data_IF_662142003909
#
_entry.id   IF_662142003909
#
_cell.length_a   1.000
_cell.length_b   1.000
_cell.length_c   1.000
_cell.angle_alpha   90.00
_cell.angle_beta   90.00
_cell.angle_gamma   90.00
#
_symmetry.space_group_name_H-M   'P 1'
#
loop_
_entity.id
_entity.type
_entity.pdbx_description
1 polymer ?
#
# COMPACT_ATOMS: atom_id res chain seq x y z
N UNK A 1 3.86 -29.39 -14.78
CA UNK A 1 4.86 -30.09 -13.63
C UNK A 1 4.49 -29.35 -12.39
N UNK A 2 3.57 -30.29 -11.53
CA UNK A 2 3.01 -29.90 -10.54
C UNK A 2 3.97 -29.33 -8.94
N UNK A 3 4.37 -28.12 -8.96
CA UNK A 3 4.45 -27.74 -7.59
C UNK A 3 3.63 -26.84 -7.22
N UNK A 4 2.82 -28.05 -6.51
CA UNK A 4 2.29 -27.77 -5.49
C UNK A 4 3.42 -27.71 -4.40
N UNK A 5 3.71 -26.82 -4.08
CA UNK A 5 4.69 -25.97 -2.87
C UNK A 5 3.73 -26.22 -1.41
N UNK A 6 4.15 -27.43 -0.79
CA UNK A 6 3.76 -27.16 0.28
C UNK A 6 3.54 -25.91 1.01
N UNK A 7 2.14 -25.22 1.77
CA UNK A 7 2.02 -23.77 2.08
C UNK A 7 3.50 -24.28 3.50
N UNK A 8 4.66 -23.46 3.24
CA UNK A 8 5.41 -23.39 4.34
C UNK A 8 4.94 -22.45 5.26
N UNK A 9 4.85 -22.29 6.76
CA UNK A 9 4.18 -21.81 7.69
C UNK A 9 5.13 -20.37 7.94
N UNK A 10 5.22 -19.31 7.26
CA UNK A 10 5.74 -18.35 6.91
C UNK A 10 5.72 -17.69 8.28
N UNK A 11 5.27 -18.18 9.60
CA UNK A 11 5.42 -17.95 10.86
C UNK A 11 6.65 -18.01 10.92
N UNK A 12 7.52 -19.05 10.90
CA UNK A 12 8.35 -19.61 11.04
C UNK A 12 9.81 -18.96 9.94
N UNK A 13 9.17 -18.20 9.35
CA UNK A 13 10.33 -17.44 8.30
C UNK A 13 10.98 -16.61 9.80
N UNK A 14 12.80 -16.40 9.08
CA UNK A 14 13.53 -15.80 10.91
C UNK A 14 12.76 -14.56 10.92
N UNK A 15 12.70 -13.89 9.38
CA UNK A 15 12.05 -12.65 9.91
C UNK A 15 10.64 -12.41 10.94
N UNK A 16 10.21 -13.48 10.59
CA UNK A 16 8.54 -13.36 11.74
C UNK A 16 8.81 -14.13 12.84
N UNK A 17 9.45 -14.96 12.79
CA UNK A 17 9.83 -16.01 13.90
C UNK A 17 10.41 -14.92 15.38
N UNK A 18 11.46 -13.73 14.59
CA UNK A 18 11.96 -13.01 15.64
C UNK A 18 11.30 -11.73 16.58
N UNK A 19 9.91 -11.37 15.89
CA UNK A 19 8.69 -11.15 15.87
C UNK A 19 8.96 -11.01 17.96
N UNK A 20 8.80 -10.16 19.06
CA UNK A 20 8.05 -9.69 20.25
C UNK A 20 6.99 -10.17 20.23
N UNK A 21 5.98 -10.60 21.09
CA UNK A 21 4.07 -10.38 20.60
C UNK A 21 3.51 -9.02 20.65
N UNK A 22 4.71 -8.28 21.12
CA UNK A 22 4.60 -6.86 20.94
C UNK A 22 4.53 -5.95 20.07
N UNK A 23 5.75 -6.40 19.04
CA UNK A 23 5.62 -6.60 17.59
C UNK A 23 4.65 -6.75 16.70
N UNK A 24 3.99 -7.90 17.18
CA UNK A 24 3.28 -8.70 16.02
C UNK A 24 1.47 -8.28 16.40
N UNK A 25 1.71 -7.74 17.63
CA UNK A 25 0.25 -6.87 18.09
C UNK A 25 0.29 -5.27 17.73
N UNK A 26 1.45 -5.01 17.20
CA UNK A 26 1.97 -3.87 16.08
C UNK A 26 1.37 -3.55 15.00
N UNK A 27 1.84 -4.87 14.64
CA UNK A 27 1.01 -5.22 13.14
C UNK A 27 -0.27 -4.80 13.17
N UNK A 28 -0.89 -5.70 13.59
CA UNK A 28 -2.32 -5.77 14.01
C UNK A 28 -3.23 -4.65 14.08
N UNK A 29 -2.32 -3.36 15.37
CA UNK A 29 -2.89 -2.17 15.52
C UNK A 29 -2.44 -1.61 14.28
N UNK A 30 -1.43 -0.92 13.17
CA UNK A 30 -1.56 -0.73 12.19
C UNK A 30 -2.32 -0.86 10.96
N UNK A 31 -2.35 -2.61 10.79
CA UNK A 31 -3.47 -2.51 9.90
C UNK A 31 -5.20 -2.10 10.28
N UNK A 32 -5.36 -2.05 11.23
CA UNK A 32 -6.64 -1.64 11.94
C UNK A 32 -6.94 -0.30 12.14
N UNK A 33 -5.51 0.55 12.36
CA UNK A 33 -5.81 2.21 12.05
C UNK A 33 -5.59 2.30 10.75
N UNK A 34 -5.36 1.90 9.74
CA UNK A 34 -5.90 2.07 8.31
C UNK A 34 -6.92 1.68 7.78
N UNK A 35 -7.98 0.50 8.54
CA UNK A 35 -9.37 0.12 8.32
C UNK A 35 -9.99 1.16 8.71
N UNK A 36 -9.82 1.56 9.91
CA UNK A 36 -10.57 2.57 10.75
C UNK A 36 -10.57 4.13 9.84
N UNK A 37 -9.51 4.24 9.74
CA UNK A 37 -9.41 5.45 8.54
C UNK A 37 -9.75 5.33 7.74
N UNK A 38 -9.87 4.46 7.04
CA UNK A 38 -10.57 4.53 5.23
C UNK A 38 -12.53 4.40 5.33
N UNK A 39 -12.60 3.55 6.84
CA UNK A 39 -14.16 3.50 7.45
C UNK A 39 -14.91 5.00 7.30
N UNK A 40 -13.95 5.86 7.78
CA UNK A 40 -14.05 7.27 8.61
C UNK A 40 -13.99 8.00 7.53
N UNK A 41 -13.32 7.90 6.55
CA UNK A 41 -12.88 8.52 5.42
C UNK A 41 -14.14 8.85 4.69
N UNK A 42 -14.15 7.16 4.26
CA UNK A 42 -16.00 7.11 3.29
C UNK A 42 -16.96 7.47 3.70
N UNK A 43 -17.11 7.42 5.60
CA UNK A 43 -18.38 8.00 5.96
C UNK A 43 -18.50 9.60 5.85
N UNK A 44 -17.23 10.55 5.94
CA UNK A 44 -17.01 11.84 5.73
C UNK A 44 -17.22 12.30 4.25
N UNK A 45 -16.59 11.44 3.14
CA UNK A 45 -17.63 11.63 1.84
C UNK A 45 -18.23 11.68 1.92
N UNK A 46 -19.06 10.46 2.26
CA UNK A 46 -20.52 10.30 1.88
C UNK A 46 -21.58 11.79 2.48
N UNK A 47 -21.10 12.48 3.49
CA UNK A 47 -21.47 13.66 3.82
C UNK A 47 -21.28 14.47 3.06
N UNK A 48 -20.25 14.85 2.20
CA UNK A 48 -19.77 15.74 1.06
C UNK A 48 -19.26 16.14 1.66
N UNK A 49 -18.30 16.64 2.62
CA UNK A 49 -17.05 17.05 3.32
C UNK A 49 -15.56 16.84 2.60
N UNK A 50 -15.60 15.97 1.84
CA UNK A 50 -14.44 16.16 1.03
C UNK A 50 -14.72 15.64 -1.07
N UNK A 51 -13.73 16.79 -1.38
CA UNK A 51 -14.07 16.76 -2.76
C UNK A 51 -12.83 15.51 -3.93
N UNK A 52 -13.39 15.46 -4.62
CA UNK A 52 -12.75 14.49 -5.71
C UNK A 52 -12.82 13.48 -5.77
N UNK A 53 -11.45 12.25 -6.71
CA UNK A 53 -12.00 10.96 -6.41
C UNK A 53 -11.23 10.21 -5.36
N UNK A 54 -11.92 9.48 -4.61
CA UNK A 54 -11.20 9.02 -3.80
C UNK A 54 -11.32 7.30 -3.17
N UNK A 55 -10.05 6.72 -3.52
CA UNK A 55 -9.81 5.51 -3.62
C UNK A 55 -9.19 4.80 -2.24
N UNK A 56 -10.36 4.11 -1.53
CA UNK A 56 -10.00 3.26 -0.31
C UNK A 56 -9.37 1.74 -0.27
N UNK A 57 -8.22 1.81 0.59
CA UNK A 57 -7.22 0.64 0.52
C UNK A 57 -7.92 -0.71 1.54
N UNK A 58 -9.36 -1.03 2.07
CA UNK A 58 -9.66 -1.88 2.51
C UNK A 58 -9.32 -3.09 2.21
N UNK A 59 -9.32 -3.94 2.57
CA UNK A 59 -9.50 -5.01 1.84
C UNK A 59 -7.51 -5.47 1.79
N UNK A 60 -6.32 -4.72 1.35
CA UNK A 60 -5.34 -4.80 1.45
C UNK A 60 -4.18 -4.30 2.69
N UNK A 61 -4.52 -4.13 3.33
CA UNK A 61 -3.87 -3.64 4.65
C UNK A 61 -2.54 -4.70 5.09
N UNK A 62 -2.68 -5.90 4.66
CA UNK A 62 -1.31 -7.06 5.39
C UNK A 62 -0.36 -6.70 4.13
N UNK A 63 -0.25 -5.63 2.93
CA UNK A 63 0.61 -5.70 1.72
C UNK A 63 1.15 -4.34 2.46
N UNK A 64 0.72 -3.31 2.81
CA UNK A 64 1.00 -2.02 2.96
C UNK A 64 2.48 -2.03 4.46
N UNK A 65 1.12 -2.69 5.32
CA UNK A 65 1.69 -3.05 6.22
C UNK A 65 3.05 -3.97 6.70
N UNK A 66 2.97 -4.95 6.06
CA UNK A 66 3.86 -5.82 5.81
C UNK A 66 4.88 -5.80 5.64
N UNK A 67 4.98 -5.15 4.12
CA UNK A 67 6.28 -4.52 3.75
C UNK A 67 6.73 -3.53 4.32
N UNK A 68 6.20 -2.10 4.34
CA UNK A 68 6.71 -1.57 5.19
C UNK A 68 7.08 -1.16 6.20
N UNK A 69 6.57 -2.17 6.97
CA UNK A 69 7.03 -3.04 8.41
C UNK A 69 8.51 -3.32 8.56
N UNK A 70 9.18 -3.14 7.25
CA UNK A 70 10.49 -3.82 7.07
C UNK A 70 11.47 -2.89 6.89
N UNK A 71 11.43 -1.61 6.66
CA UNK A 71 12.24 -0.18 6.24
C UNK A 71 13.17 0.00 6.92
N UNK A 72 13.91 0.18 6.50
CA UNK A 72 15.31 1.21 7.34
C UNK A 72 15.49 2.38 6.65
N UNK A 73 16.26 3.09 7.12
CA UNK A 73 15.99 4.51 7.38
C UNK A 73 16.65 4.83 6.01
N UNK A 74 16.84 4.30 4.96
CA UNK A 74 17.38 4.51 3.69
C UNK A 74 16.66 3.89 2.63
N UNK A 75 15.27 3.52 2.71
CA UNK A 75 14.35 2.77 2.38
C UNK A 75 13.07 3.74 1.84
N UNK A 76 12.75 3.68 0.63
CA UNK A 76 11.78 4.71 0.33
C UNK A 76 10.49 3.64 -0.32
N UNK A 77 9.60 4.87 -0.33
CA UNK A 77 8.62 4.57 -0.81
C UNK A 77 7.45 4.91 -1.89
N UNK A 78 7.19 5.04 -2.67
CA UNK A 78 5.83 5.28 -3.76
C UNK A 78 4.92 4.09 -4.36
N UNK A 79 3.97 5.23 -4.49
CA UNK A 79 2.83 4.22 -4.61
C UNK A 79 1.44 4.83 -5.39
N UNK A 80 1.12 4.30 -6.24
CA UNK A 80 -0.34 5.16 -6.94
C UNK A 80 -0.95 5.66 -6.05
N UNK A 81 -2.08 6.25 -6.60
CA UNK A 81 -3.25 7.28 -5.82
C UNK A 81 -4.09 6.04 -4.87
N UNK A 82 -3.76 5.06 -5.06
CA UNK A 82 -5.04 4.38 -3.65
C UNK A 82 -3.87 4.02 -2.39
N UNK A 83 -3.03 5.21 -2.20
CA UNK A 83 -2.07 5.79 -1.67
C UNK A 83 -2.57 5.97 0.18
N UNK A 84 -3.20 5.77 0.96
CA UNK A 84 -3.33 6.17 2.35
C UNK A 84 -3.67 4.62 3.16
N UNK A 85 -3.22 3.64 2.65
CA UNK A 85 -2.95 2.18 3.64
C UNK A 85 -1.29 2.65 3.86
N UNK A 86 -0.15 2.52 2.34
CA UNK A 86 1.56 3.19 2.58
C UNK A 86 1.34 4.31 3.14
N UNK A 87 1.01 5.04 3.14
CA UNK A 87 1.03 6.24 3.89
C UNK A 87 0.77 6.09 5.74
N UNK A 88 -0.31 6.08 6.14
CA UNK A 88 -0.61 5.06 7.38
C UNK A 88 1.06 4.11 8.10
N UNK A 89 0.75 3.36 7.08
CA UNK A 89 1.82 1.94 7.29
C UNK A 89 3.89 2.76 7.38
N UNK A 90 3.98 3.76 6.35
CA UNK A 90 4.78 4.55 6.75
C UNK A 90 4.79 5.69 8.31
N UNK A 91 3.96 5.32 8.80
CA UNK A 91 3.92 6.54 10.40
C UNK A 91 3.44 7.59 9.88
N UNK A 92 2.53 8.01 8.67
CA UNK A 92 2.01 9.40 8.68
C UNK A 92 1.25 9.67 9.27
N UNK A 93 1.02 11.21 9.81
CA UNK A 93 -0.13 11.41 10.96
C UNK A 93 -1.30 11.25 10.45
N UNK A 94 -2.35 10.34 11.45
CA UNK A 94 -3.67 10.36 11.16
C UNK A 94 -4.70 11.89 10.85
N UNK A 95 -4.14 13.06 11.27
CA UNK A 95 -5.04 13.73 11.69
C UNK A 95 -4.53 14.72 10.21
N UNK A 96 -3.45 14.67 9.71
CA UNK A 96 -2.61 15.40 8.62
C UNK A 96 -3.37 15.03 7.34
N UNK A 97 -3.38 13.75 7.34
CA UNK A 97 -3.69 12.67 6.26
C UNK A 97 -5.12 12.97 6.00
N UNK A 98 -6.35 13.22 7.27
CA UNK A 98 -7.71 13.42 7.10
C UNK A 98 -7.62 14.79 6.49
N UNK A 99 -7.11 15.50 7.73
CA UNK A 99 -7.28 17.24 6.98
C UNK A 99 -7.02 17.27 5.19
N UNK A 100 -5.76 16.31 4.77
CA UNK A 100 -5.59 16.46 3.11
C UNK A 100 -6.75 15.88 2.59
N UNK A 101 -8.02 15.30 3.53
CA UNK A 101 -9.04 14.80 2.25
C UNK A 101 -10.25 16.03 2.36
N UNK A 102 -9.80 16.36 3.22
CA UNK A 102 -10.98 18.24 3.56
C UNK A 102 -10.15 19.29 3.12
N UNK A 103 -9.26 19.02 2.03
CA UNK A 103 -9.06 20.03 1.79
C UNK A 103 -8.21 21.23 2.40
N UNK A 104 -7.52 20.77 3.63
CA UNK A 104 -7.09 21.76 4.78
C UNK A 104 -6.11 22.53 4.64
N UNK A 105 -5.51 23.37 5.23
CA UNK A 105 -4.36 24.24 5.23
C UNK A 105 -3.35 22.68 6.15
N UNK A 106 -3.58 22.54 6.93
CA UNK A 106 -3.23 21.37 7.82
C UNK A 106 -2.59 20.00 7.24
N UNK A 107 -3.58 19.92 5.99
CA UNK A 107 -3.19 18.27 5.26
C UNK A 107 -1.53 18.28 4.86
N UNK A 108 -1.22 17.08 5.11
CA UNK A 108 0.35 16.64 4.40
C UNK A 108 0.54 17.25 3.34
N UNK A 109 0.11 17.87 2.06
CA UNK A 109 -0.28 18.31 1.06
C UNK A 109 -0.21 19.71 0.96
N UNK A 110 -0.98 20.08 2.12
CA UNK A 110 -1.12 21.69 2.39
C UNK A 110 -2.80 21.77 2.00
N UNK A 111 -3.26 20.61 1.66
CA UNK A 111 -4.64 20.77 1.18
C UNK A 111 -4.79 20.66 -0.36
N UNK A 112 -3.98 20.80 -1.17
CA UNK A 112 -3.48 20.36 -2.35
C UNK A 112 -3.49 19.47 -3.26
N UNK A 113 -3.71 17.94 -2.61
CA UNK A 113 -3.09 16.82 -3.31
C UNK A 113 -4.10 16.08 -3.07
N UNK A 114 -5.29 16.32 -2.24
CA UNK A 114 -6.08 15.51 -1.96
C UNK A 114 -5.92 13.84 -1.67
N UNK A 115 -7.18 13.20 -2.12
CA UNK A 115 -6.79 11.65 -1.41
C UNK A 115 -5.96 10.82 -2.05
N UNK A 116 -5.56 11.18 -3.61
CA UNK A 116 -4.72 10.63 -4.47
C UNK A 116 -2.75 11.70 -4.34
N UNK A 117 -2.48 12.36 -3.44
CA UNK A 117 -1.35 12.66 -3.40
C UNK A 117 -0.74 13.53 -1.96
N UNK A 118 -0.59 12.11 -1.18
CA UNK A 118 0.11 12.72 -0.14
C UNK A 118 1.47 11.76 0.11
N UNK A 119 2.16 13.42 0.80
CA UNK A 119 3.66 13.54 0.37
C UNK A 119 4.35 13.17 2.27
N UNK A 120 5.29 12.92 2.93
CA UNK A 120 6.11 12.69 3.69
C UNK A 120 7.56 12.39 3.02
N UNK A 121 8.01 13.44 2.98
CA UNK A 121 9.68 13.25 2.60
C UNK A 121 10.48 12.64 3.98
N UNK A 122 10.35 13.45 4.78
CA UNK A 122 10.94 13.38 6.13
C UNK A 122 10.70 11.82 6.56
N UNK A 123 9.60 10.75 5.73
CA UNK A 123 9.82 9.62 6.18
C UNK A 123 10.00 8.50 4.49
N UNK A 124 10.83 9.24 3.99
CA UNK A 124 11.22 9.12 2.84
C UNK A 124 9.55 7.84 1.82
N UNK A 125 8.76 8.74 2.41
CA UNK A 125 7.20 8.49 1.57
C UNK A 125 7.58 9.50 0.27
N UNK A 126 7.40 8.88 -1.34
CA UNK A 126 7.13 10.11 -2.21
C UNK A 126 5.72 10.00 -2.74
N UNK A 127 4.65 9.41 -2.22
CA UNK A 127 3.38 9.98 -2.23
C UNK A 127 2.49 8.36 -3.17
N UNK A 128 1.51 9.02 -3.02
CA UNK A 128 0.28 8.96 -4.15
C UNK A 128 0.52 9.31 -5.68
N UNK A 129 0.48 8.94 -6.45
CA UNK A 129 0.39 9.66 -7.91
C UNK A 129 -0.83 9.27 -8.91
N UNK A 130 -1.29 9.95 -9.34
CA UNK A 130 -2.53 9.35 -10.20
C UNK A 130 -2.89 9.47 -11.45
N UNK A 131 -1.64 9.80 -11.96
CA UNK A 131 -1.23 8.94 -13.56
C UNK A 131 -1.36 7.29 -13.32
N UNK A 132 -1.81 6.65 -14.06
CA UNK A 132 -1.30 5.11 -14.13
C UNK A 132 0.13 4.45 -14.23
N UNK A 133 0.68 4.21 -13.74
CA UNK A 133 2.40 3.62 -13.88
C UNK A 133 3.02 4.18 -13.86
N UNK A 134 3.01 6.68 -13.39
CA UNK A 134 3.39 6.84 -13.55
C UNK A 134 4.49 6.94 -12.25
N UNK A 135 3.68 6.34 -11.35
CA UNK A 135 5.48 6.68 -10.05
C UNK A 135 6.39 5.06 -10.78
N UNK A 136 6.28 4.51 -11.51
CA UNK A 136 7.32 2.94 -11.65
C UNK A 136 8.47 3.50 -12.34
N UNK A 137 8.40 4.71 -13.32
CA UNK A 137 10.00 5.45 -13.64
C UNK A 137 10.41 6.07 -12.54
N UNK A 138 9.68 7.25 -11.49
CA UNK A 138 9.46 7.73 -10.39
C UNK A 138 10.68 6.72 -9.38
N UNK A 139 10.12 5.56 -8.89
CA UNK A 139 10.89 4.79 -8.32
C UNK A 139 11.87 4.15 -8.39
N UNK A 140 12.37 4.54 -10.48
CA UNK A 140 13.14 3.88 -10.45
C UNK A 140 14.35 5.19 -10.22
N UNK A 141 13.54 6.28 -10.27
CA UNK A 141 14.78 7.00 -9.97
C UNK A 141 15.29 7.71 -8.91
N UNK A 142 14.20 6.95 -7.93
CA UNK A 142 15.00 6.93 -6.53
C UNK A 142 16.16 5.86 -6.20
N UNK A 143 15.84 4.88 -6.80
CA UNK A 143 16.80 3.34 -6.86
C UNK A 143 18.22 3.90 -7.33
N UNK A 144 18.12 4.86 -8.64
CA UNK A 144 18.83 5.80 -9.42
C UNK A 144 19.96 6.37 -8.12
N UNK A 145 18.68 7.33 -7.37
CA UNK A 145 19.62 8.41 -6.74
C UNK A 145 20.36 7.59 -5.51
N UNK A 146 19.68 6.62 -4.77
CA UNK A 146 20.11 5.79 -3.76
C UNK A 146 21.94 5.25 -4.30
N UNK A 147 21.90 4.58 -5.53
CA UNK A 147 22.97 4.08 -6.14
C UNK A 147 23.69 4.94 -6.10
N UNK A 148 23.43 6.33 -6.63
CA UNK A 148 24.43 7.69 -6.99
C UNK A 148 25.26 8.09 -5.78
N UNK A 149 24.33 7.93 -4.39
CA UNK A 149 25.13 8.53 -3.29
C UNK A 149 25.52 7.48 -2.59
N UNK A 150 25.26 6.25 -2.80
CA UNK A 150 26.20 4.67 -2.36
C UNK A 150 25.80 4.77 -1.26
N UNK A 151 24.22 4.85 -0.71
CA UNK A 151 23.48 4.86 0.21
C UNK A 151 23.28 2.89 0.37
N UNK A 152 23.33 2.14 1.02
CA UNK A 152 22.15 1.04 0.86
C UNK A 152 21.00 1.14 0.98
N UNK A 153 19.73 1.73 0.58
CA UNK A 153 18.65 1.35 0.56
C UNK A 153 18.16 0.82 -0.57
N UNK A 154 16.64 0.22 -0.11
CA UNK A 154 15.83 0.40 -2.21
C UNK A 154 14.84 0.93 -2.15
N UNK A 155 13.61 0.90 -2.98
CA UNK A 155 13.18 1.52 -3.43
C UNK A 155 11.47 0.85 -3.46
N UNK A 156 10.78 1.21 -2.45
CA UNK A 156 10.07 -0.07 -2.79
C UNK A 156 8.85 0.90 -4.08
N UNK A 157 8.38 0.04 -4.78
CA UNK A 157 7.56 0.87 -5.77
C UNK A 157 6.05 0.29 -5.66
N UNK A 158 4.87 1.16 -5.49
CA UNK A 158 4.04 -0.31 -5.15
C UNK A 158 2.85 -0.01 -6.54
N UNK A 159 2.43 -0.77 -7.38
CA UNK A 159 1.48 -0.59 -8.22
C UNK A 159 0.55 -1.60 -8.73
N UNK A 160 -0.78 -1.05 -9.21
CA UNK A 160 -1.98 -2.11 -9.49
C UNK A 160 -1.83 -2.89 -10.39
N UNK A 161 -2.52 -4.20 -10.76
CA UNK A 161 -2.52 -5.51 -11.53
C UNK A 161 -2.76 -4.48 -13.17
N UNK A 162 -3.34 -3.49 -13.06
CA UNK A 162 -4.27 -2.87 -14.48
C UNK A 162 -2.49 -2.03 -14.84
N UNK A 163 -1.34 -1.29 -14.03
CA UNK A 163 -0.91 -0.76 -14.03
C UNK A 163 0.68 -1.51 -14.56
N UNK A 164 0.67 -2.80 -14.39
CA UNK A 164 1.59 -3.92 -15.22
C UNK A 164 1.24 -3.64 -17.01
N UNK A 165 0.48 -2.82 -17.15
CA UNK A 165 0.28 -3.01 -18.32
C UNK A 165 1.02 -1.78 -18.95
N UNK A 166 1.13 -0.53 -18.58
CA UNK A 166 1.85 0.73 -19.06
C UNK A 166 2.82 0.31 -19.45
N UNK A 167 3.10 0.77 -20.73
CA UNK A 167 4.86 1.06 -20.95
C UNK A 167 5.74 1.53 -20.23
N UNK A 168 5.68 2.05 -19.67
CA UNK A 168 7.00 2.96 -18.56
C UNK A 168 7.37 2.09 -17.51
N UNK A 169 6.37 1.33 -17.46
CA UNK A 169 7.11 -0.30 -16.71
C UNK A 169 8.29 -0.95 -17.00
N UNK A 170 7.30 -1.40 -18.41
CA UNK A 170 8.72 -2.39 -19.03
C UNK A 170 9.87 -1.34 -19.36
N UNK A 171 10.23 -0.33 -19.64
CA UNK A 171 11.43 1.11 -19.76
C UNK A 171 12.21 0.89 -18.41
N UNK A 172 11.29 0.59 -17.61
CA UNK A 172 11.40 1.12 -16.06
C UNK A 172 12.59 -0.43 -15.96
N UNK A 173 11.70 -1.66 -16.01
CA UNK A 173 12.30 -2.88 -15.86
C UNK A 173 13.48 -3.42 -16.42
N UNK A 174 13.31 -2.55 -17.83
CA UNK A 174 15.30 -2.79 -18.96
C UNK A 174 16.14 -2.02 -18.02
N UNK A 175 15.97 -0.59 -17.92
CA UNK A 175 17.09 0.39 -17.39
C UNK A 175 17.05 -0.02 -15.31
N UNK A 176 16.39 -0.55 -14.63
CA UNK A 176 16.42 -0.85 -13.72
C UNK A 176 17.36 -2.33 -13.39
N UNK A 177 17.34 -3.14 -14.79
CA UNK A 177 17.84 -4.46 -14.55
C UNK A 177 19.56 -3.95 -14.93
N UNK A 178 19.38 -2.88 -16.21
CA UNK A 178 21.10 -2.45 -16.93
C UNK A 178 22.34 -2.11 -15.95
N UNK A 179 21.18 -0.88 -15.15
CA UNK A 179 21.63 -0.29 -13.91
C UNK A 179 21.83 -1.12 -12.69
N UNK A 180 21.26 -2.31 -12.62
CA UNK A 180 21.72 -3.03 -11.28
C UNK A 180 21.30 -1.80 -9.86
N UNK A 181 19.79 -1.40 -10.48
CA UNK A 181 19.15 -0.60 -9.68
C UNK A 181 18.34 -0.98 -8.24
N UNK A 182 18.38 -0.86 -6.65
CA UNK A 182 18.07 -1.65 -6.27
C UNK A 182 16.24 -0.68 -5.22
N UNK A 183 15.40 -0.99 -6.61
CA UNK A 183 14.00 -0.99 -7.34
C UNK A 183 13.48 -1.95 -6.85
N UNK A 184 12.19 -2.25 -6.08
CA UNK A 184 11.46 -3.44 -5.75
C UNK A 184 10.34 -2.96 -6.14
N UNK A 185 9.43 -3.32 -7.25
CA UNK A 185 8.43 -3.28 -7.64
C UNK A 185 7.46 -3.94 -7.34
N UNK A 186 6.25 -3.62 -6.21
CA UNK A 186 5.32 -4.25 -5.84
C UNK A 186 3.91 -4.40 -6.07
N UNK A 187 3.84 -5.10 -6.89
CA UNK A 187 2.19 -5.65 -7.68
C UNK A 187 1.21 -6.13 -6.14
N UNK A 188 0.32 -5.32 -6.39
CA UNK A 188 -0.95 -4.97 -5.62
C UNK A 188 -1.91 -5.82 -6.59
N UNK A 189 -1.80 -7.10 -6.81
CA UNK A 189 -3.16 -7.78 -7.86
C UNK A 189 -4.42 -8.07 -6.80
N UNK A 190 -5.43 -7.04 -7.21
CA UNK A 190 -6.27 -6.91 -6.69
C UNK A 190 -7.82 -7.92 -8.11
N UNK A 191 -6.90 -8.05 -8.79
CA UNK A 191 -8.39 -8.99 -9.85
C UNK A 191 -8.45 -7.91 -10.68
N UNK A 192 -8.83 -6.67 -10.26
CA UNK A 192 -9.42 -5.68 -11.31
C UNK A 192 -8.82 -4.44 -11.31
N UNK A 193 -8.88 -3.83 -12.81
CA UNK A 193 -8.38 -2.52 -13.43
C UNK A 193 -9.71 -1.42 -13.48
N UNK A 194 -9.44 -0.74 -12.88
CA UNK A 194 -11.49 -0.28 -12.43
C UNK A 194 -12.40 -1.15 -12.64
N UNK A 195 -13.30 -1.68 -13.46
CA UNK A 195 -14.04 -2.38 -13.62
C UNK A 195 -13.68 -3.55 -14.91
N UNK A 196 -12.37 -3.55 -15.25
CA UNK A 196 -11.92 -4.68 -15.98
C UNK A 196 -11.29 -6.15 -15.40
N UNK A 197 -11.63 -6.94 -15.57
CA UNK A 197 -10.81 -8.19 -14.67
C UNK A 197 -9.62 -8.63 -15.19
N UNK A 198 -8.67 -9.10 -14.54
CA UNK A 198 -7.34 -9.45 -15.20
C UNK A 198 -7.63 -10.50 -16.24
N UNK A 199 -8.10 -11.05 -16.17
CA UNK A 199 -8.48 -12.00 -16.97
C UNK A 199 -9.24 -11.56 -18.86
N UNK A 200 -9.41 -10.35 -18.66
CA UNK A 200 -10.00 -9.36 -19.78
C UNK A 200 -8.75 -8.57 -20.22
N UNK A 201 -7.94 -8.30 -19.37
CA UNK A 201 -6.76 -7.09 -19.52
C UNK A 201 -4.97 -7.57 -19.82
N UNK A 202 -4.82 -9.17 -19.51
CA UNK A 202 -3.63 -9.61 -19.44
C UNK A 202 -4.02 -10.85 -20.42
N UNK A 203 -2.64 -11.10 -21.06
CA UNK A 203 -2.60 -12.34 -21.58
C UNK A 203 -1.76 -13.57 -20.20
N UNK A 204 -1.03 -13.04 -19.71
CA UNK A 204 -0.26 -13.57 -18.70
C UNK A 204 -1.32 -13.21 -17.11
N UNK A 205 -1.72 -14.51 -16.70
CA UNK A 205 -2.99 -13.93 -15.73
C UNK A 205 -2.41 -14.42 -14.43
N UNK A 206 -2.14 -15.67 -14.40
CA UNK A 206 -0.84 -16.46 -12.91
C UNK A 206 -0.41 -16.01 -12.38
N UNK A 207 0.42 -14.83 -13.18
CA UNK A 207 1.75 -14.52 -12.58
C UNK A 207 1.88 -13.33 -13.21
N UNK A 208 1.90 -11.86 -12.94
CA UNK A 208 2.38 -10.95 -13.32
C UNK A 208 3.32 -10.47 -13.39
N UNK A 209 4.19 -10.83 -11.56
CA UNK A 209 5.82 -10.88 -12.41
C UNK A 209 6.70 -11.28 -12.38
N UNK A 210 6.05 -12.33 -13.26
CA UNK A 210 7.25 -13.57 -14.09
C UNK A 210 7.39 -12.56 -15.19
N UNK A 211 6.21 -11.57 -16.14
CA UNK A 211 7.27 -10.53 -16.82
C UNK A 211 8.24 -9.92 -16.57
N UNK A 212 9.28 -10.25 -15.27
CA UNK A 212 10.65 -10.03 -15.11
C UNK A 212 11.51 -10.57 -15.26
N UNK A 213 11.21 -11.93 -15.99
CA UNK A 213 12.21 -12.61 -16.79
C UNK A 213 12.47 -12.47 -18.03
N UNK A 214 11.70 -11.34 -18.56
CA UNK A 214 12.24 -10.58 -20.23
C UNK A 214 13.30 -10.33 -19.70
N UNK A 215 13.22 -9.25 -18.66
CA UNK A 215 14.19 -8.53 -17.98
C UNK A 215 15.85 -9.33 -17.44
N UNK A 216 15.77 -10.48 -17.05
CA UNK A 216 15.98 -11.15 -16.08
C UNK A 216 15.85 -10.79 -14.73
N UNK A 217 15.20 -10.08 -14.40
CA UNK A 217 14.78 -9.71 -12.81
C UNK A 217 14.10 -11.01 -12.14
N UNK A 218 14.92 -11.09 -11.19
CA UNK A 218 13.96 -12.00 -10.12
C UNK A 218 12.60 -11.86 -9.34
N UNK A 219 11.37 -12.61 -9.38
CA UNK A 219 10.16 -11.87 -9.18
C UNK A 219 9.77 -13.33 -7.86
N UNK A 220 8.70 -12.71 -7.33
CA UNK A 220 7.81 -14.05 -6.50
C UNK A 220 6.52 -13.85 -6.50
N UNK A 221 5.86 -14.42 -6.30
CA UNK A 221 4.21 -14.25 -6.06
C UNK A 221 4.04 -15.17 -4.43
N UNK A 222 3.05 -13.60 -3.82
CA UNK A 222 3.23 -14.45 -2.28
C UNK A 222 1.18 -13.98 -2.33
N UNK A 223 0.49 -14.84 -1.38
CA UNK A 223 -0.70 -14.75 -0.69
C UNK A 223 -0.61 -13.23 -0.29
N UNK A 224 -1.08 -12.15 -0.66
CA UNK A 224 -1.14 -10.78 0.30
C UNK A 224 -2.65 -10.67 1.29
N UNK A 225 -2.66 -11.75 1.53
CA UNK A 225 -3.97 -11.96 2.66
C UNK A 225 -2.99 -12.10 4.21
N UNK A 226 -2.59 -13.26 4.10
CA UNK A 226 -1.19 -13.11 5.04
C UNK A 226 -0.29 -12.34 5.14
N UNK A 227 0.14 -11.21 6.12
CA UNK A 227 0.92 -10.82 6.19
C UNK A 227 2.29 -11.11 6.98
N UNK A 228 2.60 -12.37 7.40
CA UNK A 228 3.86 -13.19 7.73
C UNK A 228 4.01 -13.33 6.25
N UNK A 229 3.41 -13.92 5.20
CA UNK A 229 4.11 -13.85 4.05
C UNK A 229 4.59 -12.99 3.33
N UNK A 230 3.80 -11.93 3.52
CA UNK A 230 4.01 -10.67 2.54
C UNK A 230 5.50 -9.92 2.91
N UNK A 231 5.84 -10.22 4.41
CA UNK A 231 6.59 -10.09 4.93
C UNK A 231 8.31 -10.71 4.95
N UNK A 232 7.94 -11.84 4.71
CA UNK A 232 9.11 -12.83 4.63
C UNK A 232 9.45 -12.88 3.03
N UNK A 233 8.80 -12.40 2.49
CA UNK A 233 8.66 -12.20 0.88
C UNK A 233 9.60 -11.32 0.39
N UNK A 234 8.94 -9.95 1.02
CA UNK A 234 9.22 -8.36 1.13
C UNK A 234 11.22 -8.17 1.98
N UNK A 235 11.48 -9.69 2.55
CA UNK A 235 12.67 -9.35 3.22
C UNK A 235 13.56 -9.69 2.54
N UNK A 236 12.95 -10.69 1.68
CA UNK A 236 14.36 -11.38 0.84
C UNK A 236 14.73 -10.45 -0.21
N UNK A 237 13.88 -9.72 -0.77
CA UNK A 237 13.86 -8.45 -1.78
C UNK A 237 14.24 -7.66 -1.22
N UNK A 238 14.51 -7.19 -0.03
CA UNK A 238 14.91 -5.42 0.52
C UNK A 238 16.13 -6.13 0.83
N UNK A 239 16.64 -7.43 1.20
CA UNK A 239 18.30 -8.12 1.23
C UNK A 239 18.98 -8.50 0.42
N UNK A 240 18.17 -8.28 -1.20
CA UNK A 240 18.90 -8.05 -2.15
C UNK A 240 19.18 -7.12 -2.76
N UNK A 241 18.28 -6.02 -2.81
CA UNK A 241 18.82 -5.15 -3.03
C UNK A 241 19.73 -3.67 -2.44
N UNK A 242 19.65 -3.94 -0.80
CA UNK A 242 20.72 -3.49 0.07
C UNK A 242 21.98 -4.34 -0.02
N UNK A 243 21.81 -5.86 -0.39
CA UNK A 243 23.28 -6.46 -0.50
C UNK A 243 23.76 -6.65 -2.29
N UNK A 244 23.08 -6.30 -3.08
CA UNK A 244 23.67 -6.87 -3.52
C UNK A 244 23.01 -5.74 -5.58
N UNK A 245 22.70 -4.34 -4.87
CA UNK A 245 21.77 -3.34 -5.86
C UNK A 245 21.28 -3.74 -6.82
N UNK A 246 20.32 -5.02 -6.80
CA UNK A 246 19.40 -5.63 -8.28
C UNK A 246 17.98 -5.46 -8.02
N UNK A 247 17.12 -5.09 -9.30
CA UNK A 247 15.85 -5.21 -8.94
C UNK A 247 15.04 -6.19 -8.52
N UNK A 248 14.00 -5.98 -7.97
CA UNK A 248 12.86 -7.15 -7.79
C UNK A 248 11.58 -7.50 -8.25
N UNK A 249 10.73 -8.10 -8.64
CA UNK A 249 9.13 -8.04 -8.80
C UNK A 249 8.81 -8.85 -7.65
N UNK A 250 7.80 -8.34 -7.11
CA UNK A 250 6.90 -8.96 -5.93
C UNK A 250 5.42 -8.83 -5.96
N UNK A 251 4.43 -9.66 -6.68
CA UNK A 251 3.07 -9.50 -6.61
C UNK A 251 2.49 -10.53 -5.57
N UNK A 252 1.68 -9.26 -4.95
CA UNK A 252 0.61 -9.98 -3.98
C UNK A 252 -0.72 -10.38 -4.34
N UNK A 253 -1.49 -11.51 -3.99
CA UNK A 253 -2.47 -11.62 -4.86
C UNK A 253 -3.35 -10.88 -3.89
N UNK A 254 -4.55 -10.43 -3.67
CA UNK A 254 -4.98 -9.47 -2.84
C UNK A 254 -6.41 -9.32 -3.12
N UNK A 255 -7.71 -8.58 -2.53
CA UNK A 255 -9.10 -7.99 -2.79
C UNK A 255 -8.84 -6.46 -1.81
N UNK A 256 -9.57 -6.07 -3.17
CA UNK A 256 -10.14 -4.68 -2.68
C UNK A 256 -12.26 -4.59 -2.32
N UNK A 257 -12.72 -4.45 -1.38
CA UNK A 257 -14.27 -4.47 -0.70
C UNK A 257 -14.54 -3.33 -1.26
N UNK A 258 -14.10 -2.60 -1.94
CA UNK A 258 -15.23 -0.94 -2.59
C UNK A 258 -15.01 -1.54 -4.04
N UNK A 259 -15.89 -0.57 -4.77
CA UNK A 259 -15.70 -0.41 -6.06
C UNK A 259 -14.07 0.01 -6.18
N UNK A 260 -13.61 0.32 -7.82
CA UNK A 260 -11.87 1.51 -7.56
C UNK A 260 -12.09 2.60 -7.01
N UNK A 261 -12.88 3.25 -7.04
CA UNK A 261 -13.02 4.44 -6.36
C UNK A 261 -14.56 4.62 -5.40
N UNK A 262 -15.15 5.40 -4.53
CA UNK A 262 -16.23 5.89 -3.87
C UNK A 262 -17.43 6.10 -5.25
N UNK A 263 -17.03 6.75 -5.95
CA UNK A 263 -17.87 6.84 -6.84
C UNK A 263 -18.35 5.62 -7.69
N UNK A 264 -17.81 4.57 -7.72
CA UNK A 264 -18.08 3.14 -8.66
C UNK A 264 -19.16 2.59 -7.43
N UNK A 265 -18.82 2.46 -6.36
CA UNK A 265 -19.10 1.44 -4.96
C UNK A 265 -20.95 1.98 -5.05
N UNK A 266 -21.53 3.24 -5.95
CA UNK A 266 -23.49 3.00 -6.56
C UNK A 266 -23.23 2.43 -7.12
N UNK A 267 -22.89 1.72 -7.72
CA UNK A 267 -23.13 1.09 -8.76
C UNK A 267 -23.88 -0.43 -8.70
N UNK A 268 -24.81 -0.37 -8.09
CA UNK A 268 -25.37 -2.11 -7.68
C UNK A 268 -25.23 -2.38 -9.21
N UNK A 269 -24.61 -4.05 -9.46
CA UNK A 269 -24.85 -4.71 -10.24
C UNK A 269 -23.74 -4.38 -11.13
N UNK A 270 -22.08 -3.81 -10.49
CA UNK A 270 -20.94 -3.72 -11.17
C UNK A 270 -20.31 -4.87 -11.55
N UNK A 271 -19.28 -4.81 -12.16
CA UNK A 271 -18.32 -5.75 -12.58
C UNK A 271 -18.29 -7.11 -11.47
N UNK A 272 -18.62 -6.94 -10.37
CA UNK A 272 -18.14 -7.95 -9.21
C UNK A 272 -19.85 -8.62 -8.46
N UNK A 273 -19.64 -9.65 -8.16
CA UNK A 273 -20.99 -10.27 -7.89
C UNK A 273 -20.86 -9.46 -5.75
N UNK A 274 -22.11 -9.51 -5.59
CA UNK A 274 -22.51 -9.24 -3.79
C UNK A 274 -21.75 -10.37 -3.42
N UNK A 275 -21.52 -11.23 -3.68
CA UNK A 275 -21.76 -13.10 -3.35
C UNK A 275 -20.18 -13.15 -3.05
N UNK A 276 -19.73 -12.64 -4.14
CA UNK A 276 -17.93 -12.33 -4.32
C UNK A 276 -17.13 -11.96 -3.24
N UNK A 277 -17.99 -10.41 -3.26
CA UNK A 277 -17.03 -9.59 -2.07
C UNK A 277 -17.19 -9.86 -0.68
N UNK A 278 -18.68 -10.58 -0.50
CA UNK A 278 -18.90 -10.88 1.17
C UNK A 278 -18.52 -12.17 1.21
N UNK A 279 -18.20 -13.12 0.05
CA UNK A 279 -17.36 -14.37 0.47
C UNK A 279 -15.90 -13.64 0.69
N UNK A 280 -14.95 -12.80 0.45
CA UNK A 280 -13.62 -12.28 0.69
C UNK A 280 -14.33 -11.55 1.79
N UNK A 281 -14.63 -10.99 1.96
CA UNK A 281 -15.00 -10.47 3.26
C UNK A 281 -14.94 -11.29 4.40
N UNK A 282 -15.69 -11.93 4.28
CA UNK A 282 -15.56 -13.16 5.16
C UNK A 282 -14.61 -14.35 5.32
N UNK A 283 -13.88 -14.75 4.35
CA UNK A 283 -13.31 -15.77 4.69
C UNK A 283 -11.45 -15.13 4.21
N UNK A 284 -11.27 -14.16 3.74
CA UNK A 284 -9.92 -13.36 3.24
C UNK A 284 -9.69 -12.14 3.63
N UNK A 285 -10.45 -11.92 4.71
CA UNK A 285 -10.00 -10.69 5.35
C UNK A 285 -8.84 -10.88 6.05
N UNK A 286 -8.06 -9.87 5.95
CA UNK A 286 -6.10 -9.93 6.11
C UNK A 286 -6.05 -9.90 7.55
N UNK A 287 -7.09 -8.76 7.70
CA UNK A 287 -7.26 -8.56 9.62
C UNK A 287 -8.09 -10.02 10.54
N UNK A 288 -8.77 -10.12 10.15
CA UNK A 288 -9.39 -11.43 10.78
C UNK A 288 -8.50 -12.59 10.47
N UNK A 289 -8.37 -12.54 9.83
CA UNK A 289 -7.19 -13.85 9.23
C UNK A 289 -5.48 -14.03 10.75
N UNK A 290 -5.14 -12.81 10.42
CA UNK A 290 -4.02 -12.33 11.10
C UNK A 290 -4.34 -12.37 13.15
N UNK A 291 -5.65 -12.04 13.05
CA UNK A 291 -6.20 -12.19 14.85
C UNK A 291 -6.71 -13.26 14.88
N UNK A 292 -7.26 -13.87 13.97
CA UNK A 292 -6.85 -15.69 14.60
C UNK A 292 -5.85 -16.30 14.69
N UNK A 293 -4.73 -16.05 13.97
CA UNK A 293 -3.38 -16.66 13.82
C UNK A 293 -2.49 -15.81 15.10
N UNK A 294 -3.16 -14.52 15.95
CA UNK A 294 -2.63 -14.33 16.94
C UNK A 294 -3.14 -14.78 18.44
N UNK A 295 -4.12 -15.24 18.23
CA UNK A 295 -5.04 -15.89 19.19
C UNK A 295 -4.40 -17.59 18.90
N UNK A 296 -4.41 -18.01 18.13
CA UNK A 296 -3.97 -19.40 18.08
C UNK A 296 -2.33 -19.62 18.96
N UNK A 297 -1.27 -18.48 18.46
CA UNK A 297 -0.36 -18.29 18.72
C UNK A 297 -0.36 -17.76 20.68
N UNK A 298 -1.78 -17.41 21.54
CA UNK A 298 -1.95 -17.22 22.61
C UNK A 298 -0.86 -15.60 22.79
N UNK A 299 -0.99 -14.73 21.21
CA UNK A 299 0.03 -13.77 21.61
C UNK A 299 -1.78 -12.48 21.78
N UNK A 300 -2.60 -12.98 21.47
CA UNK A 300 -4.16 -12.33 21.44
C UNK A 300 -4.67 -12.19 22.37
N UNK A 301 -5.97 -11.79 22.27
CA UNK A 301 -7.33 -12.13 23.74
C UNK A 301 -8.42 -11.11 22.66
N UNK A 302 -9.73 -12.02 22.86
CA UNK A 302 -10.46 -11.55 21.91
C UNK A 302 -10.57 -9.95 22.34
N UNK A 303 -10.53 -10.14 23.57
CA UNK A 303 -10.86 -8.18 24.63
C UNK A 303 -9.75 -7.47 24.35
N UNK A 304 -8.41 -7.98 23.67
CA UNK A 304 -7.52 -7.11 23.98
C UNK A 304 -7.69 -6.43 21.97
N UNK A 305 -8.09 -7.75 21.11
CA UNK A 305 -8.11 -7.07 20.08
C UNK A 305 -9.36 -5.96 19.97
N UNK A 306 -10.68 -5.87 20.45
CA UNK A 306 -11.86 -4.93 20.36
C UNK A 306 -11.50 -3.42 21.36
N UNK A 307 -10.36 -3.78 22.17
CA UNK A 307 -9.27 -2.68 22.97
C UNK A 307 -8.81 -1.66 21.53
N UNK A 308 -7.85 -2.58 20.85
CA UNK A 308 -7.09 -1.76 19.88
C UNK A 308 -7.91 -1.72 18.77
N UNK A 309 -9.06 -2.30 18.26
CA UNK A 309 -9.93 -1.81 17.07
C UNK A 309 -10.79 -0.48 17.75
N UNK A 310 -11.31 -0.31 19.10
CA UNK A 310 -11.49 0.68 19.30
C UNK A 310 -11.09 1.90 19.63
N UNK A 311 -9.76 1.36 20.09
CA UNK A 311 -8.44 2.61 20.11
C UNK A 311 -7.83 3.24 18.44
N UNK A 312 -8.39 2.40 17.30
CA UNK A 312 -8.09 2.89 16.38
C UNK A 312 -8.94 3.57 15.47
N UNK A 313 -10.46 2.91 16.15
CA UNK A 313 -11.63 3.86 15.73
C UNK A 313 -11.85 5.65 16.07
N UNK A 314 -11.44 5.36 17.38
CA UNK A 314 -11.15 6.84 18.25
C UNK A 314 -10.08 7.73 17.78
N UNK A 315 -9.13 7.35 17.19
CA UNK A 315 -7.79 7.80 16.43
C UNK A 315 -8.50 8.29 15.22
N UNK A 316 -9.41 7.93 14.64
CA UNK A 316 -10.11 7.85 13.20
C UNK A 316 -11.03 8.74 13.37
N UNK A 317 -11.81 9.06 14.60
CA UNK A 317 -12.67 9.65 14.98
C UNK A 317 -12.18 11.48 15.41
N UNK A 318 -11.14 11.43 16.02
CA UNK A 318 -10.43 12.68 16.55
C UNK A 318 -9.40 13.00 15.08
N UNK A 319 -9.27 12.50 13.98
CA UNK A 319 -8.76 12.78 13.08
C UNK A 319 -9.81 13.66 11.93
N UNK A 320 -11.04 13.47 12.10
CA UNK A 320 -12.33 13.85 11.46
C UNK A 320 -12.19 15.23 12.08
N UNK A 321 -12.45 15.17 13.63
CA UNK A 321 -12.98 16.20 13.99
C UNK A 321 -11.64 17.24 14.01
N UNK A 322 -10.40 17.23 13.82
CA UNK A 322 -9.47 17.78 13.84
C UNK A 322 -9.29 18.65 12.40
N UNK A 323 -9.41 17.78 10.94
CA UNK A 323 -10.10 18.03 9.72
C UNK A 323 -11.01 18.97 9.65
N UNK A 324 -12.07 18.77 10.80
CA UNK A 324 -13.29 19.61 10.43
C UNK A 324 -13.09 21.02 10.90
N UNK A 325 -12.64 20.94 12.02
CA UNK A 325 -11.62 22.51 12.64
C UNK A 325 -10.25 23.52 12.25
N UNK A 326 -9.69 22.27 11.13
CA UNK A 326 -8.70 22.92 10.74
C UNK A 326 -9.03 24.12 9.33
N UNK A 327 -8.22 25.33 9.53
CA UNK A 327 -8.53 26.07 8.65
C UNK A 327 -8.10 25.82 7.32
N UNK A 328 -8.68 26.46 6.07
CA UNK A 328 -8.72 25.90 4.76
C UNK A 328 -7.49 27.40 4.34
N UNK A 329 -6.92 26.24 3.11
CA UNK A 329 -6.04 27.16 2.56
C UNK A 329 -6.34 28.73 2.40
N UNK A 330 -5.27 29.52 2.05
CA UNK A 330 -5.10 31.19 2.15
C UNK A 330 -5.49 31.12 0.60
N UNK A 331 -5.88 32.55 -0.52
CA UNK A 331 -6.36 32.18 -2.05
C UNK A 331 -4.75 32.02 -2.42
N UNK A 332 -3.31 32.82 -1.42
CA UNK A 332 -2.38 33.02 -1.94
C UNK A 332 -1.44 32.10 -1.75
N UNK A 333 -2.10 30.80 -1.28
CA UNK A 333 -1.28 29.43 -1.33
C UNK A 333 -1.61 28.96 -2.67
N UNK A 334 -2.07 29.09 -3.59
CA UNK A 334 -1.76 28.35 -5.06
C UNK A 334 -0.61 29.25 -5.75
N UNK A 335 -0.01 30.34 -5.27
CA UNK A 335 1.46 30.96 -6.04
C UNK A 335 2.52 29.97 -5.09
N UNK A 336 2.19 29.36 -3.80
CA UNK A 336 3.45 28.42 -2.96
C UNK A 336 3.64 27.07 -3.88
N UNK A 337 4.86 27.15 -2.92
CA UNK A 337 5.38 25.72 -3.98
C UNK A 337 5.40 25.32 -5.25
N UNK A 338 5.20 26.55 -6.00
CA UNK A 338 5.29 26.08 -7.50
C UNK A 338 6.72 25.82 -7.88
N UNK A 339 7.49 26.37 -7.28
CA UNK A 339 9.08 26.82 -8.12
C UNK A 339 9.58 26.33 -6.21
N UNK A 340 10.79 25.81 -6.67
CA UNK A 340 11.91 25.90 -5.71
C UNK A 340 12.77 27.52 -5.50
N UNK A 341 12.61 28.12 -4.63
CA UNK A 341 12.80 29.04 -4.02
C UNK A 341 14.30 28.90 -3.41
N UNK A 342 15.47 29.70 -3.81
CA UNK A 342 16.80 29.18 -3.44
C UNK A 342 16.94 29.94 -2.05
#
# INVERSE_FOLDING_TARGET
MDTATKSSDHALAPINKSLTPEAKIQLLREMLRIRRFEQRALNEYTKGKMGGFMHLYIGQESVAVGACSLMGDDDHVITAYRCHGHALAVGMNMNECMAELYGKATGCSKGKGGSMHFFAPDKNYWGGHGIVGGQTPLGLGLAYGLKYKGLKGAALCFLGDGAVNQGCLYESLNMAALFELPVIYVIENNGYSMGTSLERSSVVKDCLAQRGEAFCIEWAQANGEDIYEVRAVTQKAIERAHKESKPTILEFDTYRYYGHSVADSKHKGGYRSEEEIETYKRDHDPIQLFKKRLIEEGVLTEAQFDEISDAARAEAEASAQFAEESPLPSDASIFEDVYFEV
#
